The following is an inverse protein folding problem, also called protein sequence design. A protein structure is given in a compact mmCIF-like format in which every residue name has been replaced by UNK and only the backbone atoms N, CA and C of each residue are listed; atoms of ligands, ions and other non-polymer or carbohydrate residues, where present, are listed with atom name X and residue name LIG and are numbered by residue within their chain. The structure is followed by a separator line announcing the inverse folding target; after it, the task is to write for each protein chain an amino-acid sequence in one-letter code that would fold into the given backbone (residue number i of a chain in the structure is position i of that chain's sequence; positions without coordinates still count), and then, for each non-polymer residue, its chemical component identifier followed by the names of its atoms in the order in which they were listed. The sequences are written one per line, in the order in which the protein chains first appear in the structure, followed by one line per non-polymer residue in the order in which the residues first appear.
data_IF_557859554461
#
_entry.id   IF_557859554461
#
_cell.length_a   1.000
_cell.length_b   1.000
_cell.length_c   1.000
_cell.angle_alpha   90.00
_cell.angle_beta   90.00
_cell.angle_gamma   90.00
#
_symmetry.space_group_name_H-M   'P 1'
#
loop_
_entity.id
_entity.type
_entity.pdbx_description
1 polymer ?
#
# COMPACT_ATOMS: atom_id res chain seq x y z
N UNK A 1 33.06 -0.41 -8.95
CA UNK A 1 32.18 -0.26 -7.28
C UNK A 1 31.16 1.07 -7.68
N UNK A 2 30.01 0.33 -7.17
CA UNK A 2 28.40 1.39 -7.86
C UNK A 2 28.54 2.07 -6.37
N UNK A 3 28.82 1.60 -5.35
CA UNK A 3 28.73 2.62 -4.25
C UNK A 3 29.28 3.84 -3.69
N UNK A 4 30.78 4.02 -4.77
CA UNK A 4 31.57 5.15 -4.31
C UNK A 4 30.94 6.39 -5.57
N UNK A 5 29.86 6.22 -6.24
CA UNK A 5 29.67 7.23 -7.49
C UNK A 5 28.35 7.66 -7.24
N UNK A 6 27.83 7.21 -5.52
CA UNK A 6 26.27 7.81 -5.27
C UNK A 6 25.91 8.68 -4.26
N UNK A 7 25.50 9.42 -3.86
CA UNK A 7 25.47 10.09 -3.06
C UNK A 7 24.38 9.46 -2.22
N UNK A 8 23.10 8.72 -2.61
CA UNK A 8 21.81 8.61 -2.01
C UNK A 8 21.42 7.47 -2.57
N UNK A 9 20.53 6.44 -1.57
CA UNK A 9 19.76 4.97 -2.12
C UNK A 9 18.57 4.95 -1.98
N UNK A 10 17.68 4.50 -2.36
CA UNK A 10 16.71 4.17 -2.59
C UNK A 10 15.94 2.80 -2.55
N UNK A 11 15.96 2.38 -1.41
CA UNK A 11 15.25 0.92 -1.49
C UNK A 11 14.11 0.69 -1.51
N UNK A 12 13.40 0.38 -2.16
CA UNK A 12 12.11 0.16 -2.97
C UNK A 12 11.90 -1.07 -2.37
N UNK A 13 10.58 -1.19 -1.40
CA UNK A 13 9.92 -2.53 -1.04
C UNK A 13 8.43 -2.71 -0.93
N UNK A 14 8.34 -2.55 -1.89
CA UNK A 14 7.21 -2.72 -2.98
C UNK A 14 7.04 -3.75 -3.98
N UNK A 15 5.79 -4.56 -4.14
CA UNK A 15 5.72 -5.85 -5.24
C UNK A 15 6.70 -7.23 -5.05
N UNK A 16 7.11 -7.32 -4.27
CA UNK A 16 8.56 -7.68 -3.75
C UNK A 16 8.59 -9.43 -4.29
N UNK A 17 8.14 -10.29 -4.42
CA UNK A 17 8.71 -11.54 -5.37
C UNK A 17 7.52 -11.78 -6.21
N UNK A 18 6.08 -12.00 -5.57
CA UNK A 18 4.93 -12.19 -6.47
C UNK A 18 3.64 -11.52 -6.26
N UNK A 19 3.04 -10.58 -7.40
CA UNK A 19 2.41 -9.68 -7.20
C UNK A 19 0.70 -10.36 -6.47
N UNK A 20 0.91 -11.66 -6.80
CA UNK A 20 -0.23 -11.94 -6.15
C UNK A 20 -0.70 -12.16 -4.62
N UNK A 21 0.82 -12.59 -4.22
CA UNK A 21 1.10 -12.48 -2.71
C UNK A 21 0.61 -11.21 -2.14
N UNK A 22 0.92 -10.23 -2.62
CA UNK A 22 0.54 -8.77 -1.87
C UNK A 22 1.48 -7.97 -2.47
N UNK A 23 1.66 -6.65 -2.27
CA UNK A 23 2.11 -5.22 -2.50
C UNK A 23 3.16 -5.06 -1.58
N UNK A 24 3.04 -5.65 -0.19
CA UNK A 24 4.12 -5.59 1.04
C UNK A 24 4.22 -6.33 1.69
N UNK A 25 5.34 -6.95 1.55
CA UNK A 25 5.72 -7.92 3.00
C UNK A 25 6.27 -7.50 3.95
N UNK A 26 5.79 -7.42 5.24
CA UNK A 26 6.55 -6.97 6.34
C UNK A 26 8.22 -7.05 7.15
N UNK A 27 7.70 -8.53 6.57
CA UNK A 27 9.21 -9.53 7.69
C UNK A 27 10.31 -9.66 6.09
N UNK A 28 9.98 -9.83 5.08
CA UNK A 28 11.29 -9.46 3.84
C UNK A 28 11.52 -7.90 3.72
N UNK A 29 10.95 -6.83 3.78
CA UNK A 29 11.04 -5.49 3.72
C UNK A 29 12.38 -5.08 5.16
N UNK A 30 11.87 -5.84 6.10
CA UNK A 30 12.90 -5.48 7.34
C UNK A 30 13.55 -6.51 6.79
N UNK A 31 13.82 -7.45 6.89
CA UNK A 31 14.86 -7.83 6.36
C UNK A 31 16.08 -7.57 5.09
N UNK A 32 15.50 -6.51 4.02
CA UNK A 32 16.25 -5.85 3.35
C UNK A 32 16.71 -4.44 3.58
N UNK A 33 16.07 -3.87 4.87
CA UNK A 33 16.41 -2.87 5.54
C UNK A 33 17.41 -3.06 6.23
N UNK A 34 17.69 -3.82 6.90
CA UNK A 34 18.90 -4.24 8.17
C UNK A 34 20.05 -5.15 6.64
N UNK A 35 19.76 -5.55 5.43
CA UNK A 35 20.79 -5.78 4.94
C UNK A 35 21.67 -4.81 4.28
N UNK A 36 20.72 -3.24 3.60
CA UNK A 36 20.79 -2.35 3.42
C UNK A 36 21.51 -1.70 4.61
N UNK A 37 21.03 -1.63 5.67
CA UNK A 37 21.91 -0.63 6.47
C UNK A 37 23.18 -1.29 7.13
N UNK A 38 23.43 -2.72 7.30
CA UNK A 38 25.15 -2.80 7.33
C UNK A 38 25.58 -3.25 5.76
N UNK A 39 25.62 -2.99 4.61
CA UNK A 39 26.51 -2.92 3.77
C UNK A 39 26.57 -1.38 3.03
N UNK A 40 25.30 -0.52 3.44
CA UNK A 40 25.33 0.54 2.81
C UNK A 40 26.57 1.84 3.08
N UNK A 41 27.56 2.17 3.05
CA UNK A 41 28.25 3.41 3.04
C UNK A 41 28.12 4.73 2.99
N UNK A 42 26.79 4.73 2.30
CA UNK A 42 25.80 6.37 2.27
C UNK A 42 24.89 6.07 2.54
N UNK A 43 23.51 7.68 2.70
CA UNK A 43 22.70 7.51 3.28
C UNK A 43 21.19 6.99 2.35
N UNK A 44 20.27 6.62 2.88
CA UNK A 44 19.14 5.80 1.81
C UNK A 44 17.83 6.21 2.65
N UNK A 45 17.06 5.85 1.42
CA UNK A 45 15.83 6.44 1.81
C UNK A 45 14.85 4.95 1.29
N UNK A 46 13.74 4.64 2.01
CA UNK A 46 12.76 3.72 1.42
C UNK A 46 11.71 3.87 1.26
N UNK A 47 11.55 3.49 -0.45
CA UNK A 47 9.97 3.56 -0.70
C UNK A 47 8.83 2.78 -0.37
N UNK A 48 7.81 2.63 0.27
CA UNK A 48 6.99 2.20 0.21
C UNK A 48 5.80 2.40 -0.52
N UNK A 49 4.77 1.28 -0.32
CA UNK A 49 3.34 1.09 -1.38
C UNK A 49 2.28 1.92 -0.31
N UNK A 50 1.56 3.04 -0.80
CA UNK A 50 0.71 3.76 -0.44
C UNK A 50 -0.42 3.14 -1.95
N UNK A 51 -0.51 2.19 -2.36
CA UNK A 51 -1.38 2.02 -3.66
C UNK A 51 -1.81 0.39 -3.72
N UNK A 52 -3.05 0.23 -4.62
CA UNK A 52 -3.14 -1.13 -5.06
C UNK A 52 -2.43 -1.09 -6.43
N UNK A 53 -3.51 -3.20 -6.60
CA UNK A 53 -3.32 -3.38 -7.83
C UNK A 53 -4.12 -4.26 -8.16
N UNK A 54 -5.09 -4.78 -9.52
CA UNK A 54 -5.29 -6.00 -9.55
C UNK A 54 -4.04 -6.66 -10.74
N UNK A 55 -4.40 -8.18 -9.79
CA UNK A 55 -4.04 -9.41 -10.86
C UNK A 55 -4.74 -10.08 -11.48
N UNK A 56 -4.60 -9.89 -12.87
CA UNK A 56 -5.87 -10.20 -14.12
C UNK A 56 -4.99 -12.12 -14.49
N UNK A 57 -5.51 -12.97 -14.00
CA UNK A 57 -5.66 -14.28 -14.87
C UNK A 57 -6.09 -14.64 -15.94
N UNK A 58 -4.89 -14.60 -16.73
CA UNK A 58 -5.36 -15.01 -18.38
C UNK A 58 -4.74 -16.70 -18.42
N UNK A 59 -5.49 -16.73 -19.37
CA UNK A 59 -5.04 -18.39 -20.22
C UNK A 59 -3.53 -18.45 -20.41
N UNK A 60 -2.76 -17.24 -20.72
CA UNK A 60 -1.22 -17.38 -20.83
C UNK A 60 -0.36 -16.51 -19.80
N UNK A 61 -1.11 -16.80 -18.26
CA UNK A 61 -0.38 -16.04 -17.46
C UNK A 61 -1.17 -15.17 -16.53
N UNK A 62 -0.62 -13.95 -15.79
CA UNK A 62 -1.13 -12.92 -15.41
C UNK A 62 -0.45 -11.79 -15.50
N UNK A 63 -1.48 -10.59 -15.67
CA UNK A 63 -1.18 -9.65 -15.93
C UNK A 63 -1.27 -8.66 -14.28
N UNK A 64 -0.70 -7.45 -14.21
CA UNK A 64 -0.76 -6.64 -13.30
C UNK A 64 -1.64 -5.10 -13.80
N UNK A 65 -2.13 -4.66 -13.27
CA UNK A 65 -2.51 -3.56 -13.33
C UNK A 65 -2.24 -2.61 -12.12
N UNK A 66 -2.33 -1.27 -11.98
CA UNK A 66 -1.60 -0.67 -10.77
C UNK A 66 -2.31 0.57 -10.92
N UNK A 67 -3.19 1.14 -12.13
CA UNK A 67 -3.53 2.41 -12.16
C UNK A 67 -4.95 2.01 -12.50
N UNK A 68 -5.69 3.07 -13.36
CA UNK A 68 -7.37 2.95 -13.98
C UNK A 68 -7.46 1.43 -14.63
N UNK A 69 -8.49 0.96 -14.61
CA UNK A 69 -8.50 -0.45 -15.10
C UNK A 69 -8.93 -0.20 -16.84
N UNK A 70 -7.66 -1.20 -17.23
CA UNK A 70 -8.61 -1.24 -18.88
C UNK A 70 -9.80 -2.34 -18.88
N UNK A 71 -11.17 -1.26 -19.31
CA UNK A 71 -12.14 -2.06 -19.23
C UNK A 71 -12.17 -3.20 -20.15
N UNK A 72 -11.72 -2.72 -21.15
CA UNK A 72 -12.18 -3.42 -22.84
C UNK A 72 -11.39 -5.02 -22.40
N UNK A 73 -10.22 -5.23 -21.92
CA UNK A 73 -9.56 -6.28 -21.81
C UNK A 73 -9.97 -7.44 -20.04
N UNK A 74 -10.72 -6.65 -19.07
CA UNK A 74 -11.34 -7.42 -18.63
C UNK A 74 -12.58 -8.52 -19.06
N UNK A 75 -13.12 -9.03 -20.20
CA UNK A 75 -14.02 -9.50 -20.73
C UNK A 75 -13.88 -10.48 -20.83
N UNK A 76 -12.03 -11.08 -21.15
CA UNK A 76 -11.76 -12.30 -21.48
C UNK A 76 -11.00 -12.60 -20.08
N UNK A 77 -10.94 -12.32 -18.67
CA UNK A 77 -10.56 -12.25 -17.77
C UNK A 77 -11.26 -13.22 -17.02
N UNK A 78 -10.37 -14.75 -16.12
CA UNK A 78 -11.32 -15.54 -15.57
C UNK A 78 -11.20 -14.97 -13.97
N UNK A 79 -10.14 -14.54 -13.71
CA UNK A 79 -9.90 -14.33 -12.26
C UNK A 79 -9.50 -12.97 -11.87
N UNK A 80 -10.48 -11.79 -11.25
CA UNK A 80 -9.20 -10.40 -11.10
C UNK A 80 -9.32 -10.43 -9.57
N UNK A 81 -8.38 -10.28 -9.00
CA UNK A 81 -8.04 -10.30 -7.60
C UNK A 81 -7.63 -8.77 -7.27
N UNK A 82 -8.05 -7.90 -6.56
CA UNK A 82 -7.44 -6.77 -6.11
C UNK A 82 -7.06 -6.42 -4.88
N UNK A 83 -5.64 -5.64 -4.90
CA UNK A 83 -4.55 -6.09 -4.10
C UNK A 83 -4.89 -4.73 -3.27
N UNK A 84 -4.09 -4.30 -2.00
CA UNK A 84 -4.21 -3.07 -1.22
C UNK A 84 -3.09 -2.93 -0.71
N UNK A 85 -2.15 -2.38 -0.78
CA UNK A 85 -0.74 -2.54 0.47
C UNK A 85 -1.94 -1.90 1.94
N UNK A 86 -1.52 -2.53 3.26
CA UNK A 86 -2.34 -2.35 3.92
C UNK A 86 -1.70 -1.57 4.98
N UNK A 87 -2.75 -0.40 5.66
CA UNK A 87 -2.48 0.71 6.22
C UNK A 87 -1.66 0.61 7.40
N UNK A 88 -2.37 -0.25 8.01
CA UNK A 88 -1.91 -1.08 9.57
C UNK A 88 -0.56 -1.93 9.70
N UNK A 89 -0.45 -2.64 8.71
CA UNK A 89 0.76 -3.10 8.70
C UNK A 89 2.29 -1.99 8.47
N UNK A 90 1.67 -0.90 7.47
CA UNK A 90 2.87 -0.13 6.86
C UNK A 90 2.97 0.86 8.29
N UNK A 91 1.81 1.32 8.71
CA UNK A 91 2.36 1.85 10.04
C UNK A 91 3.13 1.25 11.07
N UNK A 92 2.77 0.20 11.56
CA UNK A 92 3.97 -0.71 12.60
C UNK A 92 5.30 -0.27 11.72
N UNK A 93 5.13 -1.00 10.06
CA UNK A 93 6.80 -1.19 9.74
C UNK A 93 7.18 0.11 9.79
N UNK A 94 6.70 1.24 9.73
CA UNK A 94 6.97 3.01 10.02
C UNK A 94 8.04 3.09 11.51
N UNK A 95 6.86 2.96 12.20
CA UNK A 95 7.17 3.05 13.19
C UNK A 95 8.20 2.01 13.76
N UNK A 96 8.41 0.82 13.40
CA UNK A 96 9.80 -0.11 13.57
C UNK A 96 10.83 1.00 13.63
N UNK A 97 10.67 1.19 11.54
CA UNK A 97 11.74 2.08 11.19
C UNK A 97 12.27 3.14 12.35
N UNK A 98 11.28 4.21 12.70
CA UNK A 98 11.65 4.97 13.63
C UNK A 98 12.33 4.74 14.69
N UNK A 99 11.99 3.63 15.45
CA UNK A 99 12.59 3.02 16.71
C UNK A 99 13.65 2.55 16.59
N UNK A 100 14.36 1.80 15.32
CA UNK A 100 15.80 1.90 15.20
C UNK A 100 16.50 2.42 14.78
N UNK A 101 16.25 3.94 14.81
CA UNK A 101 17.12 5.19 14.92
C UNK A 101 18.43 4.80 13.78
N UNK A 102 18.45 4.26 12.96
CA UNK A 102 19.47 4.20 11.98
C UNK A 102 19.61 5.70 11.45
N UNK A 103 21.25 5.81 11.73
CA UNK A 103 21.53 7.29 11.32
C UNK A 103 21.64 7.18 9.84
N UNK A 104 21.66 6.50 8.79
CA UNK A 104 21.90 6.28 7.45
C UNK A 104 20.53 6.42 6.92
N UNK A 105 19.51 6.22 7.53
CA UNK A 105 18.02 6.22 7.12
C UNK A 105 17.26 7.59 7.12
N UNK A 106 17.03 8.50 5.99
CA UNK A 106 16.92 9.63 5.56
C UNK A 106 15.55 9.51 5.37
N UNK A 107 15.03 9.06 5.22
CA UNK A 107 13.27 9.26 5.04
C UNK A 107 12.75 8.08 4.77
N UNK A 108 11.49 8.40 4.23
CA UNK A 108 10.53 7.36 3.91
C UNK A 108 9.94 7.79 2.37
N UNK A 109 9.86 7.61 1.27
CA UNK A 109 9.27 7.62 -0.36
C UNK A 109 7.38 6.91 -0.52
N UNK A 110 6.82 7.42 -0.31
CA UNK A 110 5.22 6.99 -0.77
C UNK A 110 5.48 7.04 -1.96
N UNK A 111 4.83 5.61 -2.60
CA UNK A 111 4.59 4.97 -3.70
C UNK A 111 3.14 4.60 -3.66
N UNK A 112 2.04 5.51 -4.22
CA UNK A 112 1.93 6.51 -4.92
C UNK A 112 1.52 7.66 -4.01
N UNK A 113 1.43 9.11 -4.28
CA UNK A 113 0.74 9.91 -3.77
C UNK A 113 -0.98 9.69 -4.34
N UNK A 114 -1.88 9.94 -3.77
CA UNK A 114 -2.75 9.92 -4.73
C UNK A 114 -3.57 11.11 -5.17
N UNK A 115 -4.18 10.86 -6.69
CA UNK A 115 -4.27 12.22 -7.25
C UNK A 115 -6.19 11.62 -7.30
N UNK A 116 -6.89 12.93 -7.84
CA UNK A 116 -8.40 12.87 -8.13
C UNK A 116 -8.64 11.47 -9.14
N UNK A 117 -9.46 10.79 -9.00
CA UNK A 117 -10.39 9.60 -9.68
C UNK A 117 -9.64 8.60 -9.72
N UNK A 118 -8.45 8.21 -9.15
CA UNK A 118 -7.41 7.08 -8.71
C UNK A 118 -8.36 6.16 -7.72
N UNK A 119 -8.36 4.60 -8.10
CA UNK A 119 -9.59 3.88 -7.11
C UNK A 119 -8.17 3.40 -6.90
N UNK A 120 -7.18 2.76 -7.31
CA UNK A 120 -6.08 2.57 -6.37
C UNK A 120 -4.67 2.75 -5.69
N UNK A 121 -5.25 3.99 -4.80
CA UNK A 121 -4.30 4.25 -4.17
C UNK A 121 -5.27 4.56 -2.79
N UNK A 122 -4.36 5.04 -1.61
CA UNK A 122 -4.90 5.43 -0.42
C UNK A 122 -5.80 6.33 -0.48
N UNK A 123 -6.64 7.13 0.59
CA UNK A 123 -6.84 8.42 0.09
C UNK A 123 -5.65 9.20 1.15
N UNK A 124 -5.83 10.51 0.49
CA UNK A 124 -4.26 11.38 1.48
C UNK A 124 -4.56 11.66 2.81
N UNK A 125 -5.20 11.21 3.89
CA UNK A 125 -5.96 11.57 5.03
C UNK A 125 -4.68 9.94 5.66
N UNK A 126 -5.11 9.10 5.00
CA UNK A 126 -5.22 7.01 5.26
C UNK A 126 -3.33 7.48 5.16
N UNK A 127 -2.59 7.86 4.33
CA UNK A 127 -1.57 8.37 4.00
C UNK A 127 -0.78 8.88 5.03
N UNK A 128 -1.38 9.93 5.35
CA UNK A 128 -0.81 11.46 6.15
C UNK A 128 -0.95 10.39 7.71
N UNK A 129 -2.12 9.82 7.96
CA UNK A 129 -1.99 9.05 9.11
C UNK A 129 -1.26 8.08 9.15
N UNK A 130 -0.56 7.09 8.67
CA UNK A 130 0.50 6.30 8.53
C UNK A 130 1.68 6.73 8.19
N UNK A 131 1.98 7.83 7.83
CA UNK A 131 3.29 8.68 7.57
C UNK A 131 3.59 9.25 8.94
N UNK A 132 2.23 9.96 9.71
CA UNK A 132 2.60 10.89 11.04
C UNK A 132 2.49 9.76 11.83
N UNK A 133 1.98 8.70 11.78
CA UNK A 133 1.70 7.87 13.53
C UNK A 133 0.59 8.15 13.81
N UNK A 134 -0.36 8.59 13.20
CA UNK A 134 -1.84 9.08 13.47
C UNK A 134 -2.72 8.11 13.69
N UNK A 135 -4.18 8.13 13.95
CA UNK A 135 -4.54 7.07 14.60
C UNK A 135 -5.50 6.75 13.21
N UNK A 136 -5.95 5.31 12.71
CA UNK A 136 -6.24 4.59 11.79
C UNK A 136 -7.58 4.10 12.37
N UNK A 137 -8.72 4.65 12.37
CA UNK A 137 -9.99 4.05 12.80
C UNK A 137 -10.71 3.25 11.86
N UNK A 138 -11.66 2.14 12.39
CA UNK A 138 -12.60 1.44 11.35
C UNK A 138 -13.61 1.94 11.22
N UNK A 139 -14.38 2.30 10.37
CA UNK A 139 -16.03 2.69 10.41
C UNK A 139 -16.90 1.69 9.36
N UNK A 140 -17.93 1.01 10.31
CA UNK A 140 -18.47 -0.07 9.79
C UNK A 140 -19.86 0.56 9.69
N UNK A 141 -20.46 0.65 8.76
CA UNK A 141 -21.53 1.38 8.05
C UNK A 141 -22.66 0.65 7.62
N UNK A 142 -24.00 0.29 8.12
CA UNK A 142 -24.55 -0.80 7.90
C UNK A 142 -25.83 -0.01 6.65
N UNK A 143 -25.91 -0.41 5.50
CA UNK A 143 -26.80 -0.29 4.83
C UNK A 143 -27.72 -0.70 4.10
N UNK A 144 -28.59 -0.69 4.95
CA UNK A 144 -29.76 -1.43 4.24
C UNK A 144 -30.67 -0.71 3.68
N UNK A 145 -30.60 -1.73 2.24
CA UNK A 145 -31.43 -1.08 0.98
C UNK A 145 -32.99 -2.06 1.04
N UNK A 146 -33.96 -1.53 0.37
CA UNK A 146 -35.31 -1.58 0.35
C UNK A 146 -35.48 -3.29 -0.62
N UNK A 147 -34.57 -3.68 -1.31
CA UNK A 147 -34.46 -4.78 -1.94
C UNK A 147 -34.63 -5.62 -1.39
N UNK A 148 -34.61 -5.97 -0.40
CA UNK A 148 -34.08 -7.17 0.58
C UNK A 148 -33.11 -7.94 0.94
N UNK A 149 -31.64 -7.21 0.46
CA UNK A 149 -30.34 -7.26 0.40
C UNK A 149 -29.50 -6.56 1.42
N UNK A 150 -29.37 -7.05 2.74
CA UNK A 150 -28.10 -6.25 3.69
C UNK A 150 -26.37 -6.49 2.84
N UNK A 151 -26.26 -4.86 2.55
CA UNK A 151 -25.18 -5.10 2.23
C UNK A 151 -24.73 -4.45 3.16
N UNK A 152 -23.53 -5.29 3.72
CA UNK A 152 -22.55 -4.34 4.70
C UNK A 152 -21.33 -4.19 4.18
N UNK A 153 -21.53 -2.92 4.31
CA UNK A 153 -20.42 -2.01 3.92
C UNK A 153 -19.20 -1.75 4.86
N UNK A 154 -17.62 -2.36 5.12
CA UNK A 154 -16.69 -2.13 5.76
C UNK A 154 -16.10 -0.51 5.37
N UNK A 155 -16.15 0.45 6.28
CA UNK A 155 -15.70 1.65 5.49
C UNK A 155 -14.20 1.90 6.93
N UNK A 156 -12.64 1.42 6.13
CA UNK A 156 -11.75 1.71 7.35
C UNK A 156 -11.94 3.28 7.45
N UNK A 157 -11.75 4.10 8.13
CA UNK A 157 -11.91 5.34 7.79
C UNK A 157 -10.35 5.65 8.85
N UNK A 158 -9.36 6.65 8.29
CA UNK A 158 -8.42 7.33 9.11
C UNK A 158 -9.10 8.43 9.68
N UNK A 159 -9.48 8.71 10.88
CA UNK A 159 -10.01 9.86 11.45
C UNK A 159 -8.59 10.20 12.03
N UNK A 160 -7.76 11.10 11.49
CA UNK A 160 -7.41 12.50 11.98
C UNK A 160 -8.76 13.27 12.62
N UNK A 161 -8.49 14.47 13.64
CA UNK A 161 -9.07 15.22 14.75
C UNK A 161 -9.73 16.30 13.37
N UNK A 162 -9.75 16.28 12.44
CA UNK A 162 -9.90 17.06 11.06
C UNK A 162 -10.85 16.88 10.06
N UNK A 163 -11.22 15.89 9.76
CA UNK A 163 -12.42 15.12 8.89
C UNK A 163 -11.82 13.96 8.26
N UNK A 164 -13.52 12.81 8.31
CA UNK A 164 -12.95 11.57 7.68
C UNK A 164 -12.83 11.17 6.25
N UNK A 165 -12.47 9.58 6.36
CA UNK A 165 -11.61 9.49 5.23
C UNK A 165 -12.57 8.32 4.99
N UNK A 166 -12.85 7.69 3.78
CA UNK A 166 -13.41 6.16 4.02
C UNK A 166 -12.37 5.78 2.48
N UNK A 167 -12.24 4.10 2.85
CA UNK A 167 -11.63 2.98 2.34
C UNK A 167 -13.02 2.18 2.10
N UNK A 168 -13.49 1.90 1.21
CA UNK A 168 -14.60 1.08 0.53
C UNK A 168 -14.36 -0.61 0.84
N UNK A 169 -14.56 -1.68 1.53
CA UNK A 169 -14.59 -2.74 1.16
C UNK A 169 -15.97 -3.06 0.69
N UNK A 170 -16.64 -3.54 0.08
CA UNK A 170 -17.18 -4.36 -0.32
C UNK A 170 -16.97 -5.38 -0.01
N UNK A 171 -18.47 -6.24 1.00
CA UNK A 171 -18.23 -7.59 1.30
C UNK A 171 -19.91 -8.17 0.52
N UNK A 172 -20.08 -8.86 -0.46
CA UNK A 172 -20.94 -9.33 -1.20
C UNK A 172 -21.30 -11.06 -0.24
N UNK A 173 -21.99 -10.99 0.22
CA UNK A 173 -22.81 -12.38 0.67
C UNK A 173 -23.32 -12.79 0.19
#
# INVERSE_FOLDING_TARGET
MLLTSIDELVLQIHSVSDPRLGLFDATQGWQWVQQLSNISTVPYLIALPAYGSAVISTASGYQVESETPLRDQLQSANVVQELMADPLVLQAFVQKLHTQKDAKLRGIIWFRLPLEGDKRVWLLNTLIAVAQQGELAAKIELVISSDNKATTKTILAAENKTKNLEIHKQKLF
#
